data_IF_257036488541
#
_entry.id   IF_257036488541
#
_cell.length_a   1.000
_cell.length_b   1.000
_cell.length_c   1.000
_cell.angle_alpha   90.00
_cell.angle_beta   90.00
_cell.angle_gamma   90.00
#
_symmetry.space_group_name_H-M   'P 1'
#
loop_
_entity.id
_entity.type
_entity.pdbx_description
1 polymer ?
#
# COMPACT_ATOMS: atom_id res chain seq x y z
N UNK A 1 -6.14 13.83 -1.13
CA UNK A 1 -5.34 12.35 -1.42
C UNK A 1 -6.09 10.77 -1.69
N UNK A 2 -5.53 10.17 -2.89
CA UNK A 2 -6.02 8.99 -2.53
C UNK A 2 -5.10 7.74 -2.73
N UNK A 3 -5.25 6.60 -3.02
CA UNK A 3 -4.39 5.28 -2.53
C UNK A 3 -4.33 4.68 -4.13
N UNK A 4 -3.50 4.43 -4.31
CA UNK A 4 -3.36 3.56 -5.43
C UNK A 4 -2.54 2.47 -5.79
N UNK A 5 -2.79 1.58 -6.64
CA UNK A 5 -1.86 0.22 -6.55
C UNK A 5 -1.61 0.50 -7.93
N UNK A 6 -0.02 0.58 -8.77
CA UNK A 6 0.13 0.35 -9.66
C UNK A 6 1.43 -0.62 -10.46
N UNK A 7 1.60 -1.15 -11.23
CA UNK A 7 2.72 -2.30 -11.37
C UNK A 7 3.30 -2.24 -12.99
N UNK A 8 4.03 -2.65 -13.08
CA UNK A 8 5.05 -3.06 -14.13
C UNK A 8 5.13 -4.66 -14.40
N UNK A 9 5.88 -5.51 -15.35
CA UNK A 9 5.15 -6.28 -15.75
C UNK A 9 5.91 -7.31 -14.62
N UNK A 10 6.78 -6.70 -13.64
CA UNK A 10 7.91 -7.40 -12.46
C UNK A 10 7.12 -7.55 -11.40
N UNK A 11 6.85 -6.39 -11.17
CA UNK A 11 6.63 -6.13 -9.10
C UNK A 11 5.24 -4.97 -9.43
N UNK A 12 4.68 -4.85 -8.24
CA UNK A 12 3.25 -3.72 -8.08
C UNK A 12 3.94 -2.40 -6.69
N UNK A 13 3.82 -1.26 -6.92
CA UNK A 13 4.32 -0.63 -6.08
C UNK A 13 2.74 -0.11 -5.60
N UNK A 14 2.89 0.44 -3.98
CA UNK A 14 1.81 1.14 -3.50
C UNK A 14 1.69 2.57 -3.66
N UNK A 15 0.73 3.15 -3.71
CA UNK A 15 0.58 4.50 -4.56
C UNK A 15 0.15 5.52 -3.53
N UNK A 16 0.56 6.47 -3.16
CA UNK A 16 0.04 8.05 -2.33
C UNK A 16 -0.19 8.81 -3.35
N UNK A 17 -1.86 9.76 -3.81
CA UNK A 17 -1.56 10.35 -5.00
C UNK A 17 -2.05 11.71 -3.97
N UNK A 18 -1.78 13.04 -3.79
CA UNK A 18 -1.71 13.93 -3.31
C UNK A 18 -2.70 14.91 -3.69
N UNK A 19 -2.36 14.96 -5.28
CA UNK A 19 -3.15 15.83 -6.33
C UNK A 19 -4.19 15.08 -6.67
N UNK A 20 -5.33 15.35 -6.09
CA UNK A 20 -7.05 14.63 -6.23
C UNK A 20 -7.06 14.88 -8.13
N UNK A 21 -6.98 16.26 -8.28
CA UNK A 21 -6.97 15.91 -9.87
C UNK A 21 -6.53 14.95 -11.07
N UNK A 22 -5.60 14.30 -10.32
CA UNK A 22 -5.41 12.85 -11.17
C UNK A 22 -5.91 11.94 -11.02
N UNK A 23 -7.23 11.97 -9.96
CA UNK A 23 -7.77 10.67 -9.65
C UNK A 23 -8.76 9.95 -11.29
N UNK A 24 -8.86 10.73 -11.93
CA UNK A 24 -9.20 10.69 -13.94
C UNK A 24 -8.21 9.52 -14.40
N UNK A 25 -6.81 9.68 -14.08
CA UNK A 25 -5.99 8.75 -14.52
C UNK A 25 -5.44 7.90 -13.85
N UNK A 26 -5.97 7.43 -12.90
CA UNK A 26 -5.69 6.25 -12.12
C UNK A 26 -7.19 5.62 -12.48
N UNK A 27 -7.64 4.96 -13.58
CA UNK A 27 -8.50 4.05 -14.07
C UNK A 27 -8.25 3.02 -14.58
N UNK A 28 -8.53 1.80 -13.38
CA UNK A 28 -8.09 0.21 -13.62
C UNK A 28 -8.03 -0.21 -14.87
N UNK A 29 -6.94 -1.32 -15.31
CA UNK A 29 -5.92 -1.24 -16.80
C UNK A 29 -5.65 -0.59 -17.75
N UNK A 30 -5.84 0.95 -16.77
CA UNK A 30 -5.08 2.15 -17.90
C UNK A 30 -3.31 1.88 -17.71
N UNK A 31 -2.96 1.98 -18.70
CA UNK A 31 -1.26 2.17 -18.62
C UNK A 31 -1.39 4.07 -18.83
N UNK A 32 -0.38 4.30 -17.66
CA UNK A 32 -0.13 5.68 -17.54
C UNK A 32 1.77 5.66 -17.69
N UNK A 33 2.20 6.81 -17.56
CA UNK A 33 3.68 7.33 -17.29
C UNK A 33 3.55 7.70 -16.22
N UNK A 34 4.26 7.23 -15.35
CA UNK A 34 4.92 8.26 -13.81
C UNK A 34 6.04 8.45 -14.23
N UNK A 35 5.99 9.88 -13.68
CA UNK A 35 7.40 10.18 -13.49
C UNK A 35 7.82 11.96 -12.06
N UNK A 36 8.78 12.01 -12.01
CA UNK A 36 8.73 13.14 -11.05
C UNK A 36 8.50 12.59 -9.52
N UNK A 37 7.92 10.91 -9.08
CA UNK A 37 7.36 11.01 -7.91
C UNK A 37 8.62 10.69 -6.75
N UNK A 38 7.85 10.77 -5.82
CA UNK A 38 8.83 10.27 -4.32
C UNK A 38 9.24 8.96 -4.19
N UNK A 39 10.14 8.41 -3.91
CA UNK A 39 9.29 6.56 -3.22
C UNK A 39 10.01 7.04 -0.99
N UNK A 40 8.88 6.91 -0.85
CA UNK A 40 8.89 7.30 0.50
C UNK A 40 7.99 5.62 1.45
N UNK A 41 8.51 5.25 2.05
CA UNK A 41 8.09 4.55 3.33
C UNK A 41 7.49 3.18 2.61
N UNK A 42 8.28 2.91 1.17
CA UNK A 42 7.68 1.70 1.06
C UNK A 42 5.98 2.17 -0.07
N UNK A 43 6.08 3.45 -0.39
CA UNK A 43 5.08 4.10 -1.69
C UNK A 43 5.93 5.00 -2.46
N UNK A 44 4.87 4.96 -3.48
CA UNK A 44 5.10 6.31 -4.36
C UNK A 44 4.57 7.01 -4.18
N UNK A 45 5.14 8.39 -3.63
CA UNK A 45 4.06 9.40 -3.67
C UNK A 45 3.93 10.55 -4.83
N UNK A 46 3.12 10.55 -5.12
CA UNK A 46 2.42 11.33 -6.17
C UNK A 46 2.43 12.99 -5.85
N UNK A 47 2.74 14.00 -6.17
CA UNK A 47 2.59 15.48 -6.16
C UNK A 47 2.18 16.62 -7.30
N UNK A 48 1.75 17.76 -6.98
CA UNK A 48 1.48 18.31 -8.07
C UNK A 48 2.69 19.25 -9.00
N UNK A 49 3.78 18.61 -8.40
CA UNK A 49 5.25 18.38 -9.54
C UNK A 49 5.28 17.57 -10.46
N UNK A 50 4.74 16.11 -9.93
CA UNK A 50 4.75 14.95 -10.60
C UNK A 50 3.78 15.10 -11.88
N UNK A 51 4.82 14.30 -13.29
CA UNK A 51 3.92 13.98 -14.09
C UNK A 51 3.04 12.58 -14.40
N UNK A 52 1.98 12.61 -14.19
CA UNK A 52 1.16 11.62 -15.02
C UNK A 52 0.51 11.75 -16.28
N UNK A 53 0.73 11.23 -17.46
CA UNK A 53 0.56 11.06 -18.30
C UNK A 53 -0.57 10.00 -19.01
N UNK A 54 -0.76 9.63 -19.88
CA UNK A 54 -1.66 8.37 -20.49
C UNK A 54 -0.42 8.10 -21.72
N UNK A 55 -0.72 6.39 -21.73
CA UNK A 55 0.37 6.50 -22.84
C UNK A 55 0.16 5.93 -23.60
N UNK A 56 0.03 6.72 -24.90
CA UNK A 56 -0.99 6.33 -26.12
C UNK A 56 0.10 5.58 -27.61
N UNK A 57 0.23 4.23 -27.12
CA UNK A 57 0.84 3.63 -27.44
C UNK A 57 0.21 2.15 -27.73
N UNK A 58 0.25 0.89 -28.51
CA UNK A 58 -0.10 -0.51 -28.36
C UNK A 58 0.93 -1.29 -28.22
N UNK A 59 1.67 -1.08 -26.79
CA UNK A 59 1.95 -2.15 -26.11
C UNK A 59 1.47 -2.96 -25.42
N UNK A 60 0.92 -4.40 -25.45
CA UNK A 60 0.96 -5.03 -24.64
C UNK A 60 1.49 -5.25 -23.21
N UNK A 61 1.92 -4.33 -22.24
CA UNK A 61 2.03 -4.45 -20.79
C UNK A 61 1.29 -5.64 -20.42
N UNK A 62 2.10 -6.94 -20.57
CA UNK A 62 1.06 -8.25 -19.55
C UNK A 62 1.47 -8.48 -18.00
N UNK A 63 0.51 -7.94 -17.19
CA UNK A 63 0.91 -8.20 -16.00
C UNK A 63 -0.07 -9.65 -15.77
N UNK A 64 1.22 -10.46 -14.93
CA UNK A 64 1.45 -11.81 -14.36
C UNK A 64 -0.26 -12.20 -14.06
N UNK A 65 -1.04 -12.94 -14.03
CA UNK A 65 -2.05 -13.19 -12.71
C UNK A 65 -1.73 -13.33 -11.53
N UNK A 66 -0.17 -13.71 -11.31
CA UNK A 66 0.29 -14.31 -9.70
C UNK A 66 0.88 -12.81 -9.69
N UNK A 67 1.42 -12.01 -10.02
CA UNK A 67 1.67 -10.62 -9.90
C UNK A 67 0.66 -9.34 -9.25
N UNK A 68 -0.34 -9.74 -10.09
CA UNK A 68 -1.68 -8.76 -9.62
C UNK A 68 -2.88 -9.54 -8.41
N UNK A 69 -2.37 -10.67 -8.40
CA UNK A 69 -2.68 -12.02 -7.30
C UNK A 69 -2.37 -11.00 -5.86
N UNK A 70 -1.22 -10.84 -5.96
CA UNK A 70 0.15 -11.08 -4.77
C UNK A 70 -0.38 -9.60 -4.46
N UNK A 71 -0.60 -8.48 -5.27
CA UNK A 71 -0.70 -6.67 -5.10
C UNK A 71 -2.18 -6.66 -4.08
N UNK A 72 -3.24 -7.24 -4.23
CA UNK A 72 -4.42 -7.55 -3.48
C UNK A 72 -4.86 -8.02 -2.83
N UNK A 73 -3.76 -9.43 -2.55
CA UNK A 73 -3.80 -10.35 -1.56
C UNK A 73 -4.04 -9.36 0.08
N UNK A 74 -4.08 -10.17 1.14
CA UNK A 74 -3.96 -9.76 2.30
C UNK A 74 -3.33 -10.61 3.07
N UNK A 75 -2.04 -9.83 3.02
CA UNK A 75 -1.00 -10.90 4.13
C UNK A 75 -1.02 -11.79 5.39
N UNK A 76 -0.59 -12.58 5.58
CA UNK A 76 -0.94 -13.57 6.67
C UNK A 76 -0.14 -12.99 7.72
N UNK A 77 -1.03 -13.05 9.12
CA UNK A 77 -0.99 -12.48 10.44
C UNK A 77 0.80 -13.30 10.62
N UNK A 78 0.98 -14.35 10.64
CA UNK A 78 2.53 -14.89 10.51
C UNK A 78 2.86 -14.47 9.98
N UNK A 79 3.07 -13.81 8.66
CA UNK A 79 3.87 -13.01 7.76
C UNK A 79 4.04 -11.73 8.34
N UNK A 80 3.14 -11.09 8.86
CA UNK A 80 3.37 -9.49 9.35
C UNK A 80 4.02 -9.53 10.65
N UNK A 81 4.25 -10.26 11.30
CA UNK A 81 4.95 -10.96 12.73
C UNK A 81 6.04 -11.09 12.69
N UNK A 82 6.87 -11.78 11.47
CA UNK A 82 8.10 -11.56 11.02
C UNK A 82 8.89 -10.48 10.15
N UNK A 83 7.87 -9.64 9.60
CA UNK A 83 8.43 -8.30 9.07
C UNK A 83 8.90 -7.17 9.74
N UNK A 84 9.87 -6.34 9.36
CA UNK A 84 10.36 -5.29 9.70
C UNK A 84 9.72 -4.07 9.88
N UNK A 85 9.91 -3.60 11.41
CA UNK A 85 8.63 -2.76 12.11
C UNK A 85 9.12 -1.42 10.38
N UNK A 86 7.76 -0.12 10.50
CA UNK A 86 7.73 0.60 9.66
C UNK A 86 7.18 0.36 8.46
N UNK A 87 7.35 -1.39 8.00
CA UNK A 87 6.42 -1.77 6.76
C UNK A 87 5.05 -1.38 7.12
N UNK A 88 4.83 -0.71 6.18
CA UNK A 88 3.08 -0.85 5.75
C UNK A 88 2.17 -1.63 5.17
N UNK A 89 1.49 -1.89 5.62
CA UNK A 89 0.56 -2.91 5.17
C UNK A 89 -1.21 -2.30 4.37
N UNK A 90 -1.36 -3.10 4.06
CA UNK A 90 -2.72 -3.31 3.31
C UNK A 90 -3.25 -4.60 3.24
N UNK A 91 -4.55 -4.76 3.78
CA UNK A 91 -5.46 -6.38 3.88
C UNK A 91 -6.73 -5.92 4.77
N UNK A 92 -7.27 -7.07 3.92
CA UNK A 92 -8.53 -7.12 4.48
C UNK A 92 -8.91 -8.21 5.72
N UNK A 93 -8.69 -7.80 7.19
CA UNK A 93 -9.01 -8.59 7.93
C UNK A 93 -10.33 -8.83 9.14
N UNK A 94 -10.63 -10.33 9.41
CA UNK A 94 -11.66 -10.10 10.59
C UNK A 94 -11.01 -9.83 11.61
N UNK A 95 -12.13 -8.76 12.18
CA UNK A 95 -12.35 -8.40 13.86
C UNK A 95 -12.80 -9.30 14.67
N UNK A 96 -12.13 -9.58 15.53
CA UNK A 96 -12.95 -11.10 16.69
C UNK A 96 -12.96 -10.18 17.99
N UNK A 97 -12.70 -8.87 17.66
CA UNK A 97 -11.86 -7.98 19.68
C UNK A 97 -12.12 -6.99 18.95
N UNK A 98 -13.16 -6.19 19.73
CA UNK A 98 -12.77 -4.37 19.70
C UNK A 98 -12.78 -3.94 21.35
N UNK A 99 -11.86 -3.28 21.19
CA UNK A 99 -11.79 -2.11 22.84
C UNK A 99 -11.38 -0.95 22.92
N UNK A 100 -12.49 0.46 22.89
CA UNK A 100 -12.29 1.44 23.20
C UNK A 100 -11.73 1.74 24.74
N UNK A 101 -10.71 3.12 23.81
CA UNK A 101 -10.24 3.46 24.95
C UNK A 101 -10.33 5.33 24.77
N UNK A 102 -10.03 6.26 25.71
CA UNK A 102 -10.32 7.24 25.73
C UNK A 102 -9.88 8.01 24.26
N UNK A 103 -8.82 8.14 23.12
CA UNK A 103 -8.25 8.40 22.30
C UNK A 103 -8.07 7.70 21.57
N UNK A 104 -8.08 6.32 21.39
CA UNK A 104 -8.08 5.40 20.36
C UNK A 104 -8.92 4.41 20.65
N UNK A 105 -9.03 3.63 19.64
CA UNK A 105 -10.04 1.68 19.23
C UNK A 105 -9.06 0.97 18.99
N UNK A 106 -8.68 -0.01 19.65
CA UNK A 106 -7.68 -1.43 19.58
C UNK A 106 -8.78 -2.20 19.04
N UNK A 107 -8.41 -2.52 17.63
CA UNK A 107 -9.13 -3.75 17.34
C UNK A 107 -8.24 -5.12 17.15
N UNK A 108 -8.68 -6.62 17.73
CA UNK A 108 -8.10 -7.82 17.31
C UNK A 108 -8.40 -7.87 16.32
N UNK A 109 -7.18 -8.49 15.01
CA UNK A 109 -7.93 -8.93 14.17
C UNK A 109 -6.57 -10.69 14.06
N UNK A 110 -7.49 -11.74 13.29
CA UNK A 110 -7.21 -12.74 13.38
C UNK A 110 -7.21 -13.49 12.23
N UNK A 111 -6.40 -14.38 11.82
CA UNK A 111 -6.60 -15.41 10.77
C UNK A 111 -6.34 -16.89 10.85
N UNK A 112 -5.77 -17.79 10.56
CA UNK A 112 -5.90 -19.31 10.49
C UNK A 112 -4.86 -19.11 10.92
N UNK A 113 -3.58 -18.04 10.57
CA UNK A 113 -2.38 -18.10 11.51
C UNK A 113 -1.49 -17.38 12.48
N UNK A 114 -2.61 -16.61 13.28
CA UNK A 114 -2.31 -15.91 14.28
C UNK A 114 -3.19 -14.65 14.75
N UNK A 115 -3.11 -13.69 15.55
CA UNK A 115 -3.62 -12.56 16.17
C UNK A 115 -2.88 -11.73 16.07
N UNK A 116 -3.32 -10.34 15.85
CA UNK A 116 -2.21 -9.18 15.88
C UNK A 116 -3.37 -7.97 16.53
N UNK A 117 -3.27 -6.99 16.87
CA UNK A 117 -3.60 -5.93 17.05
C UNK A 117 -3.57 -4.85 16.28
N UNK A 118 -4.71 -4.19 16.22
CA UNK A 118 -4.51 -2.90 15.10
C UNK A 118 -5.54 -1.48 16.30
N UNK A 119 -4.58 -0.45 16.29
CA UNK A 119 -4.83 0.33 16.92
C UNK A 119 -4.79 2.01 16.10
N UNK A 120 -6.36 2.27 16.24
CA UNK A 120 -6.80 3.24 15.34
C UNK A 120 -6.98 4.68 16.37
N UNK A 121 -6.66 5.78 15.80
CA UNK A 121 -6.31 7.38 16.15
C UNK A 121 -7.21 7.69 15.49
N UNK A 122 -7.75 9.46 15.65
CA UNK A 122 -8.07 10.29 15.30
C UNK A 122 -9.46 10.46 14.34
N UNK A 123 -9.61 10.83 13.25
CA UNK A 123 -10.80 10.48 12.37
C UNK A 123 -11.22 8.88 11.86
N UNK A 124 -10.52 7.98 12.09
CA UNK A 124 -10.75 6.87 12.03
C UNK A 124 -11.28 5.59 13.02
N UNK A 125 -11.52 6.47 14.43
CA UNK A 125 -12.41 6.64 15.80
C UNK A 125 -13.58 6.26 15.19
N UNK A 126 -13.89 7.23 14.18
CA UNK A 126 -15.79 7.35 13.30
C UNK A 126 -16.05 6.30 12.78
N UNK A 127 -15.42 5.44 12.39
CA UNK A 127 -15.75 3.74 11.66
C UNK A 127 -16.20 3.09 12.32
N UNK A 128 -17.23 3.00 12.32
CA UNK A 128 -18.35 1.81 12.87
C UNK A 128 -17.58 0.24 12.81
N UNK A 129 -17.58 -0.22 13.89
CA UNK A 129 -16.73 -1.86 13.17
C UNK A 129 -16.98 -2.44 14.46
N UNK A 130 -17.67 -4.02 14.32
CA UNK A 130 -17.80 -4.59 15.72
C UNK A 130 -16.79 -6.09 15.33
N UNK A 131 -16.93 -6.53 16.49
CA UNK A 131 -16.44 -7.74 15.89
C UNK A 131 -17.18 -9.16 15.00
N UNK A 132 -16.29 -9.91 14.44
CA UNK A 132 -17.27 -10.41 13.30
C UNK A 132 -17.31 -9.72 11.95
N UNK A 133 -17.03 -8.17 11.75
CA UNK A 133 -16.82 -6.99 11.01
C UNK A 133 -15.83 -7.62 9.88
N UNK A 134 -15.50 -7.44 8.54
CA UNK A 134 -14.31 -7.71 8.11
C UNK A 134 -13.90 -6.05 7.77
N UNK A 135 -12.31 -6.16 7.61
CA UNK A 135 -12.06 -4.41 8.09
C UNK A 135 -10.90 -4.14 7.16
N UNK A 136 -11.23 -3.78 5.87
CA UNK A 136 -9.92 -2.91 4.98
C UNK A 136 -9.22 -1.76 5.53
N UNK A 137 -7.94 -2.14 5.42
CA UNK A 137 -6.55 -1.51 6.20
C UNK A 137 -5.85 -1.02 4.92
N UNK A 138 -5.75 -0.02 4.92
CA UNK A 138 -4.74 0.81 3.99
C UNK A 138 -4.05 1.34 4.26
N UNK A 139 -2.18 1.74 4.34
CA UNK A 139 -1.58 2.23 4.99
C UNK A 139 -1.15 2.87 6.23
N UNK A 140 -1.36 1.22 6.66
CA UNK A 140 -1.39 1.02 8.29
C UNK A 140 0.15 0.51 8.60
N UNK A 141 0.56 1.57 9.96
CA UNK A 141 2.48 1.03 9.81
C UNK A 141 2.31 0.02 11.05
N UNK A 142 3.37 -0.91 10.55
CA UNK A 142 3.37 -2.46 11.31
C UNK A 142 4.76 -2.01 12.81
N UNK A 143 3.89 -1.59 14.04
CA UNK A 143 4.98 -1.35 14.75
C UNK A 143 4.87 -2.21 16.34
N UNK A 144 5.94 -1.90 16.88
CA UNK A 144 5.96 -2.45 18.05
C UNK A 144 5.80 -2.16 19.41
N UNK A 145 5.09 -2.32 20.42
CA UNK A 145 4.74 -1.46 22.05
C UNK A 145 4.59 -2.62 23.06
N UNK A 146 6.23 -2.38 23.95
CA UNK A 146 6.40 -3.36 24.81
C UNK A 146 6.21 -5.29 24.37
N UNK A 147 6.98 -5.30 22.84
CA UNK A 147 7.25 -6.45 22.44
C UNK A 147 6.29 -6.59 22.01
N UNK A 148 5.06 -6.56 21.78
CA UNK A 148 3.73 -6.73 21.29
C UNK A 148 4.17 -6.35 19.39
N UNK A 149 3.87 -6.89 18.63
CA UNK A 149 3.30 -6.28 17.61
C UNK A 149 2.29 -5.83 17.04
N UNK A 150 2.13 -4.34 16.36
CA UNK A 150 0.79 -3.96 16.39
C UNK A 150 0.90 -3.65 14.68
N UNK A 151 -0.83 -3.58 14.28
CA UNK A 151 -0.64 -2.12 13.23
C UNK A 151 -1.15 -1.13 13.96
N UNK A 152 -0.57 0.12 13.43
CA UNK A 152 -0.59 1.61 13.60
C UNK A 152 -1.39 2.44 12.69
N UNK A 153 -3.12 2.95 12.70
CA UNK A 153 -2.96 4.14 12.17
C UNK A 153 -2.13 5.29 11.70
N UNK A 154 -1.55 5.40 10.89
CA UNK A 154 -0.84 7.09 10.68
C UNK A 154 -1.22 8.04 10.06
N UNK A 155 -1.06 9.18 9.45
CA UNK A 155 -1.37 10.14 8.77
C UNK A 155 -2.75 10.03 7.43
N UNK A 156 -2.14 9.13 6.81
CA UNK A 156 -2.29 8.70 5.52
C UNK A 156 -3.41 7.71 5.20
N UNK A 157 -3.06 6.34 6.67
CA UNK A 157 -4.17 5.36 6.86
C UNK A 157 -5.80 5.48 6.47
N UNK A 158 -6.04 4.76 5.65
CA UNK A 158 -7.95 4.56 5.09
C UNK A 158 -8.18 3.17 5.68
N UNK A 159 -9.44 3.47 6.43
CA UNK A 159 -10.03 1.82 6.74
C UNK A 159 -11.46 2.13 6.54
N UNK A 160 -11.96 1.06 5.89
CA UNK A 160 -13.39 0.62 6.08
C UNK A 160 -14.03 -0.46 6.36
N UNK A 161 -15.20 -0.75 7.02
CA UNK A 161 -15.90 -2.16 6.92
C UNK A 161 -16.17 -2.95 5.94
N UNK A 162 -16.39 -3.65 5.18
CA UNK A 162 -16.59 -4.41 4.30
C UNK A 162 -18.26 -5.08 4.62
N UNK A 163 -19.02 -4.37 3.93
CA UNK A 163 -20.61 -4.81 4.11
C UNK A 163 -20.31 -6.54 3.85
N UNK A 164 -21.36 -7.15 4.80
CA UNK A 164 -21.78 -8.32 4.53
C UNK A 164 -22.84 -8.40 3.39
N UNK A 165 -22.43 -9.13 2.23
CA UNK A 165 -23.58 -9.49 0.88
C UNK A 165 -23.85 -8.23 -0.27
N UNK A 166 -22.64 -7.64 -0.17
CA UNK A 166 -22.42 -6.65 -1.72
C UNK A 166 -21.09 -6.39 -1.92
N UNK A 167 -20.92 -7.72 -3.01
CA UNK A 167 -19.50 -7.31 -3.78
C UNK A 167 -19.52 -5.74 -4.78
N UNK A 168 -20.61 -5.04 -4.69
CA UNK A 168 -20.17 -3.86 -5.78
C UNK A 168 -20.19 -2.80 -4.54
N UNK A 169 -18.99 -2.59 -4.32
CA UNK A 169 -19.00 -1.05 -3.88
C UNK A 169 -17.41 -0.88 -4.13
N UNK A 170 -16.66 0.89 -4.39
CA UNK A 170 -15.52 0.67 -5.66
C UNK A 170 -14.05 0.33 -5.32
N UNK A 171 -13.98 -0.47 -6.17
CA UNK A 171 -12.71 -1.76 -6.00
C UNK A 171 -11.56 -0.29 -6.56
N UNK A 172 -11.44 0.85 -5.05
CA UNK A 172 -10.47 1.58 -5.51
C UNK A 172 -9.15 1.48 -4.94
N UNK A 173 -8.70 0.14 -5.15
CA UNK A 173 -7.47 -0.13 -5.24
C UNK A 173 -7.51 -1.56 -6.34
N UNK A 174 -7.54 -1.02 -7.71
CA UNK A 174 -7.26 -1.58 -8.86
C UNK A 174 -5.21 -1.48 -9.10
N UNK A 175 -5.06 -2.79 -9.29
CA UNK A 175 -3.66 -2.30 -10.41
C UNK A 175 -4.03 -1.60 -11.31
N UNK A 176 -2.65 -0.39 -11.58
CA UNK A 176 -2.76 0.36 -12.71
C UNK A 176 -1.92 -0.19 -13.40
N UNK A 177 -1.27 -0.10 -15.02
CA UNK A 177 -0.57 -0.66 -15.52
C UNK A 177 0.26 0.54 -14.99
N UNK A 178 1.98 0.59 -14.90
CA UNK A 178 2.96 1.66 -15.32
C UNK A 178 4.01 1.54 -16.00
N UNK A 179 4.07 2.24 -17.00
CA UNK A 179 5.81 2.28 -17.36
C UNK A 179 6.32 3.13 -16.78
N UNK A 180 7.45 2.72 -15.39
CA UNK A 180 8.61 3.69 -15.10
C UNK A 180 9.38 4.26 -16.07
N UNK A 181 9.42 5.74 -16.58
CA UNK A 181 10.12 5.76 -17.64
C UNK A 181 11.75 6.13 -16.25
N UNK A 182 12.64 5.18 -16.38
CA UNK A 182 13.73 5.16 -15.84
C UNK A 182 14.96 6.25 -15.98
N UNK A 183 14.44 7.50 -16.52
CA UNK A 183 15.50 8.21 -17.13
C UNK A 183 15.83 9.16 -15.28
N UNK A 184 16.68 8.85 -14.73
CA UNK A 184 17.40 8.88 -13.45
C UNK A 184 18.45 7.96 -13.24
N UNK A 185 19.31 7.20 -14.35
CA UNK A 185 20.34 6.42 -13.64
C UNK A 185 21.54 7.65 -13.75
N UNK A 186 22.56 7.82 -12.61
CA UNK A 186 23.97 7.94 -13.30
C UNK A 186 25.04 6.90 -12.30
N UNK A 187 25.73 6.24 -13.31
CA UNK A 187 26.25 4.67 -13.17
C UNK A 187 28.04 5.49 -11.81
N UNK A 188 28.11 4.80 -10.98
CA UNK A 188 29.63 4.92 -10.49
C UNK A 188 30.23 3.89 -10.69
N UNK A 189 31.13 3.27 -10.89
CA UNK A 189 32.42 2.49 -10.66
C UNK A 189 33.05 2.29 -9.61
N UNK A 190 33.07 0.95 -8.99
CA UNK A 190 33.24 0.71 -8.12
C UNK A 190 35.02 0.70 -8.13
N UNK A 191 36.11 0.97 -7.67
CA UNK A 191 37.51 1.21 -7.62
C UNK A 191 38.19 -0.17 -7.47
N UNK A 192 37.08 -1.51 -6.43
CA UNK A 192 38.17 -2.26 -5.88
C UNK A 192 37.23 -4.10 -6.47
N UNK A 193 37.05 -4.27 -7.64
CA UNK A 193 36.61 -5.89 -7.60
C UNK A 193 35.94 -5.58 -8.81
N UNK A 194 35.25 -5.83 -10.02
CA UNK A 194 34.77 -5.74 -11.04
C UNK A 194 33.24 -6.82 -10.80
N UNK A 195 32.21 -6.15 -9.98
CA UNK A 195 30.70 -6.25 -10.11
C UNK A 195 30.03 -5.14 -10.04
N UNK A 196 29.31 -5.22 -10.66
CA UNK A 196 27.82 -4.07 -10.89
C UNK A 196 27.27 -4.44 -9.79
N UNK A 197 27.28 -3.89 -8.58
CA UNK A 197 26.39 -3.70 -7.60
C UNK A 197 25.02 -2.64 -7.93
N UNK A 198 23.68 -2.91 -7.86
CA UNK A 198 23.30 -2.16 -7.75
C UNK A 198 22.08 -1.69 -6.52
N UNK A 199 22.94 -0.23 -6.09
CA UNK A 199 22.86 0.24 -4.52
C UNK A 199 21.79 1.82 -5.37
N UNK A 200 20.90 1.62 -4.60
CA UNK A 200 19.79 3.34 -4.15
C UNK A 200 20.73 3.99 -3.03
N UNK A 201 21.45 4.94 -3.96
CA UNK A 201 21.89 6.23 -2.76
C UNK A 201 21.01 6.95 -2.81
N UNK A 202 20.38 6.76 -0.85
CA UNK A 202 19.68 8.03 -0.54
C UNK A 202 20.56 9.20 -0.50
N UNK A 203 20.48 10.19 -0.74
CA UNK A 203 21.12 11.92 -0.62
C UNK A 203 19.95 12.44 0.24
N UNK A 204 20.49 12.67 1.33
CA UNK A 204 20.26 13.56 2.30
C UNK A 204 20.05 15.22 2.17
#
# INVERSE_FOLDING_TARGET
>A
MFHATVATETEFFRVKVFDTALMSKFIPGKIIAISHYIGCNGFLEIYRASCVSDVNINPTMIISNTLSESAIATPKISYLLSQAKGTFVNGEFVVFKKSERHECICYGIGDDTGKMAVVVYGRLTNVRCEPGSKLRLVCFELTSTKDVCLLRSVRHSYMQVCARGNSNLPKNHILFNTLLNHECWQYIENPIGGGKSKVCSFNI
#
